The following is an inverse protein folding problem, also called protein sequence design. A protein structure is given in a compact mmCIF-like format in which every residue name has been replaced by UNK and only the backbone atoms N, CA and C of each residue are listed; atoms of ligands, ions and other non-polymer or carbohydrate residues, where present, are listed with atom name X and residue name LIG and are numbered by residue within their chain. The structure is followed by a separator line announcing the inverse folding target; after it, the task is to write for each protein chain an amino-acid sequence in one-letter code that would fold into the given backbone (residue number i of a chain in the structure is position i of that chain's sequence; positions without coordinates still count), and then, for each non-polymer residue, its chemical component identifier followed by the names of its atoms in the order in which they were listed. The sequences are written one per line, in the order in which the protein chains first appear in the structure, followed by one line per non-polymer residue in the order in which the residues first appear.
data_IF_211206382284
#
_entry.id   IF_211206382284
#
_cell.length_a   1.000
_cell.length_b   1.000
_cell.length_c   1.000
_cell.angle_alpha   90.00
_cell.angle_beta   90.00
_cell.angle_gamma   90.00
#
_symmetry.space_group_name_H-M   'P 1'
#
loop_
_entity.id
_entity.type
_entity.pdbx_description
1 polymer ?
#
# COMPACT_ATOMS: atom_id res chain seq x y z
N UNK A 1 59.73 34.61 -3.70
CA UNK A 1 60.52 35.22 -3.18
C UNK A 1 62.12 35.10 -2.89
N UNK A 2 62.27 33.63 -2.60
CA UNK A 2 63.59 32.92 -1.87
C UNK A 2 64.18 33.03 -3.32
N UNK A 3 63.75 32.53 -4.34
CA UNK A 3 64.76 32.38 -5.36
C UNK A 3 65.12 33.93 -5.86
N UNK A 4 64.78 35.21 -5.75
CA UNK A 4 64.77 36.36 -5.95
C UNK A 4 66.13 36.74 -5.04
N UNK A 5 65.80 36.31 -3.70
CA UNK A 5 66.96 37.03 -2.96
C UNK A 5 68.20 36.20 -2.78
N UNK A 6 67.91 34.96 -3.60
CA UNK A 6 68.92 33.54 -3.97
C UNK A 6 69.64 34.41 -4.77
N UNK A 7 69.30 35.43 -6.03
CA UNK A 7 69.76 35.39 -6.67
C UNK A 7 70.30 36.76 -6.70
N UNK A 8 69.63 37.52 -5.64
CA UNK A 8 70.76 38.89 -5.18
C UNK A 8 71.49 38.43 -4.42
N UNK A 9 72.06 37.82 -3.83
CA UNK A 9 72.62 37.24 -2.65
C UNK A 9 74.03 37.02 -3.89
N UNK A 10 73.96 35.82 -4.53
CA UNK A 10 74.83 35.17 -5.35
C UNK A 10 75.29 36.36 -5.98
N UNK A 11 74.78 37.24 -6.26
CA UNK A 11 75.45 38.84 -7.23
C UNK A 11 76.28 39.30 -6.50
N UNK A 12 75.92 39.43 -5.28
CA UNK A 12 76.32 40.62 -4.40
C UNK A 12 77.67 40.05 -3.82
N UNK A 13 77.82 38.60 -3.27
CA UNK A 13 78.58 37.23 -3.27
C UNK A 13 79.85 37.41 -4.25
N UNK A 14 79.63 37.28 -5.54
CA UNK A 14 80.79 38.00 -6.68
C UNK A 14 81.21 38.97 -6.51
N UNK A 15 80.68 40.08 -6.41
CA UNK A 15 81.13 41.51 -5.90
C UNK A 15 81.82 41.50 -5.08
N UNK A 16 81.92 41.04 -3.69
CA UNK A 16 83.06 40.71 -2.32
C UNK A 16 84.30 39.94 -2.97
N UNK A 17 83.67 38.85 -3.42
CA UNK A 17 84.93 38.18 -4.06
C UNK A 17 85.80 39.16 -5.23
N UNK A 18 84.94 40.07 -5.64
CA UNK A 18 85.99 40.81 -7.16
C UNK A 18 86.60 41.99 -6.35
N UNK A 19 86.24 42.39 -5.27
CA UNK A 19 86.61 43.78 -4.02
C UNK A 19 88.07 42.83 -3.19
N UNK A 20 88.45 41.85 -3.34
CA UNK A 20 89.18 41.11 -2.16
C UNK A 20 89.11 40.82 -1.30
N UNK A 21 87.73 40.79 -0.61
CA UNK A 21 87.24 40.14 0.72
C UNK A 21 87.37 38.93 0.67
N UNK A 22 87.99 38.47 2.02
CA UNK A 22 88.20 36.98 2.51
C UNK A 22 87.03 36.07 2.37
N UNK A 23 87.83 35.02 2.23
CA UNK A 23 86.04 33.64 1.77
C UNK A 23 85.13 33.40 3.20
N UNK A 24 85.70 33.80 4.22
CA UNK A 24 85.72 33.27 5.67
C UNK A 24 84.44 34.35 6.41
N UNK A 25 84.80 36.07 5.57
CA UNK A 25 83.63 37.57 5.69
C UNK A 25 83.12 36.77 4.81
N UNK A 26 82.73 36.49 3.24
CA UNK A 26 81.83 36.12 2.36
C UNK A 26 81.29 35.36 3.27
N UNK A 27 81.41 34.32 3.45
CA UNK A 27 80.11 33.16 3.73
C UNK A 27 79.66 33.52 5.48
N UNK A 28 80.67 33.86 6.02
CA UNK A 28 79.62 34.28 7.37
C UNK A 28 78.54 35.82 6.84
N UNK A 29 78.69 36.30 5.89
CA UNK A 29 77.83 37.09 5.69
C UNK A 29 76.43 36.46 5.47
N UNK A 30 76.82 35.61 4.16
CA UNK A 30 76.05 34.84 3.30
C UNK A 30 75.24 33.81 4.34
N UNK A 31 75.69 33.38 4.94
CA UNK A 31 75.19 32.15 6.27
C UNK A 31 74.02 33.35 6.97
N UNK A 32 74.48 34.83 7.51
CA UNK A 32 73.37 35.20 7.79
C UNK A 32 72.16 35.96 7.18
N UNK A 33 72.16 35.99 5.79
CA UNK A 33 71.47 35.83 4.73
C UNK A 33 70.35 34.84 4.82
N UNK A 34 71.40 33.81 4.92
CA UNK A 34 69.82 32.28 4.66
C UNK A 34 69.06 32.54 5.76
N UNK A 35 69.89 32.79 7.10
CA UNK A 35 69.34 32.69 8.44
C UNK A 35 68.14 33.61 8.13
N UNK A 36 68.04 34.98 7.77
CA UNK A 36 66.80 35.72 7.63
C UNK A 36 66.32 35.39 6.55
N UNK A 37 66.22 34.72 5.58
CA UNK A 37 65.35 33.76 4.60
C UNK A 37 64.68 32.72 5.48
N UNK A 38 65.34 32.07 5.83
CA UNK A 38 65.21 30.57 6.83
C UNK A 38 63.83 31.36 7.69
N UNK A 39 63.93 32.68 8.45
CA UNK A 39 62.98 33.01 9.59
C UNK A 39 61.49 34.07 8.71
N UNK A 40 61.87 34.36 7.94
CA UNK A 40 60.68 34.81 6.81
C UNK A 40 59.92 33.95 6.27
N UNK A 41 60.64 32.94 5.93
CA UNK A 41 59.81 31.63 5.35
C UNK A 41 58.92 30.81 6.52
N UNK A 42 59.73 30.57 7.56
CA UNK A 42 58.69 30.45 8.90
C UNK A 42 57.98 31.28 9.44
N UNK A 43 57.99 32.36 9.57
CA UNK A 43 57.13 33.30 9.38
C UNK A 43 55.96 33.13 8.59
N UNK A 44 56.34 33.18 7.04
CA UNK A 44 54.92 32.78 6.09
C UNK A 44 54.28 31.77 6.31
N UNK A 45 55.08 30.54 6.24
CA UNK A 45 54.68 29.13 6.98
C UNK A 45 53.42 29.20 7.83
N UNK A 46 53.75 29.84 9.26
CA UNK A 46 52.75 30.30 10.22
C UNK A 46 51.50 30.82 9.61
N UNK A 47 52.03 32.36 9.07
CA UNK A 47 50.95 33.21 7.99
C UNK A 47 49.91 32.18 7.57
N UNK A 48 50.43 31.29 6.61
CA UNK A 48 49.77 30.51 5.99
C UNK A 48 48.64 29.39 6.34
N UNK A 49 49.29 29.05 7.68
CA UNK A 49 48.88 28.24 8.77
C UNK A 49 47.51 28.76 9.05
N UNK A 50 47.21 29.69 9.64
CA UNK A 50 46.51 30.53 10.85
C UNK A 50 45.43 30.93 9.62
N UNK A 51 45.80 31.08 8.09
CA UNK A 51 44.62 31.78 7.52
C UNK A 51 43.72 30.43 6.90
N UNK A 52 44.54 29.37 6.96
CA UNK A 52 43.42 28.13 6.37
C UNK A 52 42.79 28.04 8.00
N UNK A 53 43.36 27.79 9.01
CA UNK A 53 42.73 27.66 10.35
C UNK A 53 41.52 28.57 10.52
N UNK A 54 41.38 29.34 10.40
CA UNK A 54 40.49 30.71 9.96
C UNK A 54 39.34 30.63 8.82
N UNK A 55 39.34 30.15 7.78
CA UNK A 55 39.00 29.25 6.76
C UNK A 55 38.11 27.91 7.07
N UNK A 56 38.81 27.18 7.46
CA UNK A 56 38.12 25.95 7.76
C UNK A 56 37.54 26.28 9.11
N UNK A 57 37.58 27.29 10.16
CA UNK A 57 36.39 27.57 10.92
C UNK A 57 35.30 28.47 10.84
N UNK A 58 35.54 29.38 9.51
CA UNK A 58 34.69 30.21 8.87
C UNK A 58 33.23 29.01 8.07
N UNK A 59 33.97 28.40 7.46
CA UNK A 59 33.68 27.06 6.72
C UNK A 59 32.69 26.59 7.20
N UNK A 60 33.28 25.96 8.86
CA UNK A 60 32.22 24.94 9.71
C UNK A 60 31.10 26.30 10.80
N UNK A 61 31.75 27.25 10.68
CA UNK A 61 30.45 28.04 11.12
C UNK A 61 29.35 28.78 10.18
N UNK A 62 29.49 28.77 9.28
CA UNK A 62 28.45 28.81 7.79
C UNK A 62 27.83 27.03 7.75
N UNK A 63 28.30 25.86 8.07
CA UNK A 63 27.66 24.94 7.61
C UNK A 63 26.46 24.91 9.22
N UNK A 64 27.01 24.92 10.25
CA UNK A 64 26.50 24.82 11.69
C UNK A 64 24.97 25.96 11.84
N UNK A 65 25.34 27.23 11.27
CA UNK A 65 24.40 28.13 10.73
C UNK A 65 23.06 27.80 9.66
N UNK A 66 23.45 27.54 8.74
CA UNK A 66 22.31 26.48 7.74
C UNK A 66 21.93 25.12 8.34
N UNK A 67 22.70 24.44 9.21
CA UNK A 67 22.05 23.41 9.58
C UNK A 67 20.95 23.62 11.10
N UNK A 68 21.37 24.83 11.63
CA UNK A 68 20.70 25.21 12.34
C UNK A 68 19.30 26.21 12.14
N UNK A 69 19.24 26.64 10.78
CA UNK A 69 18.02 27.41 10.10
C UNK A 69 17.00 26.06 9.61
N UNK A 70 17.66 24.62 9.28
CA UNK A 70 16.69 23.78 9.10
C UNK A 70 15.66 22.94 9.90
N UNK A 71 17.05 23.09 11.14
CA UNK A 71 16.42 22.47 12.13
C UNK A 71 15.08 23.41 12.57
N UNK A 72 14.97 24.81 12.93
CA UNK A 72 14.30 25.90 13.18
C UNK A 72 13.27 25.68 12.39
N UNK A 73 13.56 25.79 11.23
CA UNK A 73 12.30 25.67 10.11
C UNK A 73 11.51 24.76 10.14
N UNK A 74 12.12 23.12 10.68
CA UNK A 74 11.68 21.83 10.66
C UNK A 74 10.69 21.81 12.13
N UNK A 75 11.31 22.62 12.97
CA UNK A 75 10.52 22.67 14.48
C UNK A 75 9.09 23.55 14.22
N UNK A 76 8.97 24.49 13.43
CA UNK A 76 8.09 25.63 13.04
C UNK A 76 6.69 24.94 12.67
N UNK A 77 7.55 24.07 11.06
CA UNK A 77 6.50 23.33 10.50
C UNK A 77 5.92 22.35 11.52
N UNK A 78 6.34 21.96 12.39
CA UNK A 78 5.84 21.00 13.52
C UNK A 78 4.82 21.54 13.97
N UNK A 79 5.58 22.79 14.70
CA UNK A 79 4.44 23.49 15.77
C UNK A 79 3.18 23.76 14.40
N UNK A 80 3.15 24.67 14.06
CA UNK A 80 2.22 24.89 13.22
C UNK A 80 1.27 23.71 12.81
N UNK A 81 1.58 22.38 12.63
CA UNK A 81 1.04 21.20 12.36
C UNK A 81 0.38 20.92 13.57
N UNK A 82 0.97 21.26 15.05
CA UNK A 82 0.33 20.99 16.22
C UNK A 82 -0.66 22.08 16.83
N UNK A 83 -0.53 22.70 16.06
CA UNK A 83 -1.93 24.18 16.35
C UNK A 83 -3.21 23.70 15.40
N UNK A 84 -2.69 23.17 14.14
CA UNK A 84 -3.70 22.99 13.32
C UNK A 84 -4.46 21.67 13.79
N UNK A 85 -3.81 20.99 14.53
CA UNK A 85 -4.32 19.77 15.04
C UNK A 85 -5.24 20.62 15.94
N UNK A 86 -4.96 20.70 16.93
CA UNK A 86 -5.29 21.20 18.16
C UNK A 86 -7.01 21.95 17.92
N UNK A 87 -6.86 22.97 16.91
CA UNK A 87 -7.81 23.94 16.06
C UNK A 87 -9.10 23.28 15.93
N UNK A 88 -8.49 21.90 15.08
CA UNK A 88 -9.55 20.78 14.42
C UNK A 88 -10.20 20.02 15.79
N UNK A 89 -9.19 19.96 16.40
CA UNK A 89 -9.81 18.96 17.88
C UNK A 89 -10.63 20.14 18.31
N UNK A 90 -10.31 21.25 18.54
CA UNK A 90 -11.33 22.58 19.30
C UNK A 90 -12.62 22.59 18.87
N UNK A 91 -12.76 22.75 16.85
CA UNK A 91 -13.96 22.93 15.91
C UNK A 91 -14.76 21.49 16.63
N UNK A 92 -13.89 20.83 16.10
CA UNK A 92 -15.04 19.29 16.91
C UNK A 92 -16.10 19.19 18.01
N UNK A 93 -14.88 19.71 19.13
CA UNK A 93 -15.85 19.62 20.40
C UNK A 93 -16.90 20.90 20.11
N UNK A 94 -16.76 22.35 19.62
CA UNK A 94 -17.44 23.03 19.51
C UNK A 94 -19.06 22.46 18.70
N UNK A 95 -18.77 21.84 17.34
CA UNK A 95 -19.75 21.35 17.07
C UNK A 95 -20.63 19.92 17.78
N UNK A 96 -20.10 19.62 18.89
CA UNK A 96 -20.50 18.17 19.43
C UNK A 96 -20.99 19.09 20.43
N UNK A 97 -21.06 20.16 21.16
CA UNK A 97 -21.78 20.89 22.09
C UNK A 97 -22.84 21.51 21.36
N UNK A 98 -22.66 22.20 19.97
CA UNK A 98 -24.02 22.96 19.40
C UNK A 98 -25.13 21.97 18.69
N UNK A 99 -24.66 20.88 18.57
CA UNK A 99 -25.42 19.76 18.64
C UNK A 99 -26.60 19.29 19.83
N UNK A 100 -25.84 19.19 20.81
CA UNK A 100 -26.06 18.64 22.04
C UNK A 100 -27.24 20.28 22.53
N UNK A 101 -27.12 21.52 22.11
CA UNK A 101 -27.72 22.29 22.38
C UNK A 101 -28.93 22.65 21.33
N UNK A 102 -29.03 22.44 20.65
CA UNK A 102 -29.70 21.99 19.21
C UNK A 102 -30.79 21.10 19.59
N UNK A 103 -30.46 19.60 20.26
CA UNK A 103 -31.22 18.74 20.89
C UNK A 103 -31.91 19.49 22.18
N UNK A 104 -31.66 20.14 23.28
CA UNK A 104 -32.49 20.68 23.97
C UNK A 104 -33.53 21.67 23.75
N UNK A 105 -33.42 22.17 23.09
CA UNK A 105 -33.72 23.16 22.05
C UNK A 105 -35.46 22.72 21.38
N UNK A 106 -35.47 21.36 21.57
CA UNK A 106 -36.80 21.10 21.54
C UNK A 106 -37.58 20.10 22.11
N UNK A 107 -38.00 20.24 23.09
CA UNK A 107 -38.88 19.87 24.17
C UNK A 107 -39.97 20.59 23.87
N UNK A 108 -40.91 20.33 23.26
CA UNK A 108 -42.68 20.61 22.84
C UNK A 108 -43.26 20.18 22.00
N UNK A 109 -44.19 19.05 22.23
CA UNK A 109 -44.98 18.09 20.97
C UNK A 109 -45.74 18.44 19.91
N UNK A 110 -45.73 17.76 19.09
CA UNK A 110 -47.31 17.63 18.72
C UNK A 110 -47.58 15.98 19.15
N UNK A 111 -48.76 15.88 18.89
CA UNK A 111 -49.60 14.35 18.19
C UNK A 111 -49.97 14.01 17.50
N UNK A 112 -49.71 12.99 17.22
CA UNK A 112 -50.17 11.71 16.24
C UNK A 112 -49.60 12.01 14.76
N UNK A 113 -48.75 10.81 14.29
CA UNK A 113 -49.37 9.50 13.52
C UNK A 113 -48.67 8.64 13.36
N UNK A 114 -49.15 7.43 13.81
CA UNK A 114 -47.99 6.33 13.76
C UNK A 114 -48.40 5.83 12.29
N UNK A 115 -46.96 5.38 11.51
CA UNK A 115 -46.71 4.46 10.84
C UNK A 115 -45.09 3.65 11.05
N UNK A 116 -45.83 2.86 11.76
CA UNK A 116 -44.83 1.51 12.15
C UNK A 116 -43.96 1.35 11.05
N UNK A 117 -43.05 1.52 10.76
CA UNK A 117 -42.14 0.98 10.05
C UNK A 117 -40.90 0.36 11.11
N UNK A 118 -41.03 -0.88 11.00
CA UNK A 118 -40.15 -1.63 11.64
C UNK A 118 -39.18 -1.79 11.32
N UNK A 119 -38.05 -0.30 11.43
CA UNK A 119 -36.79 -0.35 10.97
C UNK A 119 -35.82 -1.00 12.55
N UNK A 120 -35.78 -2.15 12.34
CA UNK A 120 -34.37 -3.03 12.84
C UNK A 120 -33.58 -1.86 12.65
N UNK A 121 -32.91 -1.60 13.61
CA UNK A 121 -31.70 -0.18 14.07
C UNK A 121 -31.04 -1.67 13.88
N UNK A 122 -30.29 -1.69 12.78
CA UNK A 122 -29.43 -1.98 12.07
C UNK A 122 -27.94 -1.22 12.56
N UNK A 123 -26.65 -2.50 13.15
CA UNK A 123 -25.58 -1.60 13.59
C UNK A 123 -24.94 -0.69 12.82
N UNK A 124 -24.51 0.87 13.10
CA UNK A 124 -24.32 1.66 12.74
C UNK A 124 -22.58 1.25 11.32
N UNK A 125 -22.99 0.95 10.32
CA UNK A 125 -22.20 0.16 9.70
C UNK A 125 -20.67 1.34 9.70
N UNK A 126 -19.89 0.59 10.06
CA UNK A 126 -18.01 1.26 9.71
C UNK A 126 -17.29 1.30 8.20
N UNK A 127 -17.27 2.48 7.73
CA UNK A 127 -16.35 2.22 6.21
C UNK A 127 -15.26 2.24 6.73
N UNK A 128 -14.70 1.06 6.71
CA UNK A 128 -13.18 0.74 6.57
C UNK A 128 -12.28 1.54 5.55
N UNK A 129 -11.24 1.63 6.03
CA UNK A 129 -10.44 2.80 5.12
C UNK A 129 -9.95 2.38 4.16
N UNK A 130 -10.07 3.18 2.84
CA UNK A 130 -9.29 2.64 1.69
C UNK A 130 -7.65 2.32 1.82
N UNK A 131 -7.48 1.51 0.83
CA UNK A 131 -5.74 1.27 1.28
C UNK A 131 -5.24 1.46 0.08
N UNK A 132 -5.81 2.04 -1.12
CA UNK A 132 -5.25 2.64 -2.27
C UNK A 132 -5.44 1.67 -3.32
N UNK A 133 -5.69 0.00 -2.80
CA UNK A 133 -5.52 -1.32 -3.89
C UNK A 133 -6.94 -0.59 -5.01
N UNK A 134 -6.31 -1.25 -6.38
CA UNK A 134 -7.59 -0.85 -7.32
C UNK A 134 -9.33 -2.06 -6.82
N UNK A 135 -8.82 -2.89 -6.52
CA UNK A 135 -9.74 -4.19 -5.89
C UNK A 135 -10.97 -3.40 -5.10
N UNK A 136 -10.04 -2.78 -3.84
CA UNK A 136 -11.07 -1.96 -2.76
C UNK A 136 -12.00 -1.05 -3.15
N UNK A 137 -10.91 -0.53 -3.96
CA UNK A 137 -11.72 1.39 -4.65
C UNK A 137 -13.21 0.81 -5.11
N UNK A 138 -13.75 -0.25 -5.68
CA UNK A 138 -15.03 -0.91 -5.86
C UNK A 138 -16.34 -0.90 -4.53
N UNK A 139 -15.88 -1.16 -3.60
CA UNK A 139 -16.09 -1.28 -2.46
C UNK A 139 -16.51 -0.26 -1.90
N UNK A 140 -15.32 0.88 -1.88
CA UNK A 140 -14.87 1.90 -0.58
C UNK A 140 -15.67 3.02 -1.44
N UNK A 141 -15.77 2.98 -2.62
CA UNK A 141 -16.32 4.15 -3.42
C UNK A 141 -17.63 4.31 -3.31
N UNK A 142 -18.51 2.63 -3.40
CA UNK A 142 -19.70 2.52 -3.68
C UNK A 142 -20.47 2.92 -1.88
N UNK A 143 -19.49 2.46 -1.61
CA UNK A 143 -20.01 2.85 0.68
C UNK A 143 -19.88 4.14 1.01
N UNK A 144 -18.83 4.87 0.37
CA UNK A 144 -18.43 6.37 0.60
C UNK A 144 -19.49 7.08 0.05
N UNK A 145 -20.04 6.85 -1.40
CA UNK A 145 -20.95 7.60 -2.09
C UNK A 145 -22.13 7.62 -1.52
N UNK A 146 -22.36 6.42 -1.51
CA UNK A 146 -24.10 6.10 -0.84
C UNK A 146 -24.02 6.58 0.78
N UNK A 147 -22.87 6.22 1.82
CA UNK A 147 -23.50 7.00 3.01
C UNK A 147 -22.60 8.52 3.26
N UNK A 148 -21.83 9.04 2.35
CA UNK A 148 -21.50 10.24 3.05
C UNK A 148 -21.97 11.15 0.98
N UNK A 149 -21.28 10.56 0.51
CA UNK A 149 -21.20 11.34 -0.95
C UNK A 149 -22.30 12.17 -0.93
N UNK A 150 -23.59 11.26 -1.34
CA UNK A 150 -25.43 11.52 -1.28
C UNK A 150 -25.92 12.06 0.02
N UNK A 151 -25.35 11.96 1.02
CA UNK A 151 -25.93 13.08 1.93
C UNK A 151 -25.99 14.37 1.83
N UNK A 152 -27.39 14.91 2.53
CA UNK A 152 -27.18 16.43 2.94
C UNK A 152 -26.42 16.98 3.94
N UNK A 153 -24.94 16.78 3.80
CA UNK A 153 -24.11 17.06 4.45
C UNK A 153 -23.68 18.59 3.82
N UNK A 154 -22.66 18.99 4.21
CA UNK A 154 -21.82 20.02 3.60
C UNK A 154 -20.63 19.49 3.24
N UNK A 155 -19.77 20.06 2.06
CA UNK A 155 -19.17 19.38 1.21
C UNK A 155 -18.13 19.78 2.19
N UNK A 156 -17.84 20.42 2.91
CA UNK A 156 -16.27 20.65 3.62
C UNK A 156 -16.06 19.66 5.05
N UNK A 157 -17.53 19.35 5.23
CA UNK A 157 -17.85 18.01 6.32
C UNK A 157 -17.57 16.20 5.53
N UNK A 158 -17.95 16.19 4.13
CA UNK A 158 -17.77 15.19 3.10
C UNK A 158 -15.97 15.11 3.30
N UNK A 159 -15.58 16.16 3.32
CA UNK A 159 -13.82 16.60 3.00
C UNK A 159 -13.09 15.50 3.57
N UNK A 160 -13.89 15.93 5.23
CA UNK A 160 -13.07 15.49 6.24
C UNK A 160 -13.38 14.18 6.70
N UNK A 161 -14.30 13.81 6.34
CA UNK A 161 -14.66 11.97 6.56
C UNK A 161 -13.69 11.78 5.20
N UNK A 162 -13.67 12.21 3.81
CA UNK A 162 -12.87 11.70 2.84
C UNK A 162 -11.44 11.27 3.52
N UNK A 163 -10.71 12.38 3.90
CA UNK A 163 -9.35 12.10 4.41
C UNK A 163 -9.09 11.18 5.57
N UNK A 164 -10.15 11.01 6.42
CA UNK A 164 -10.49 10.05 7.62
C UNK A 164 -10.47 8.53 7.13
N UNK A 165 -11.38 8.38 5.79
CA UNK A 165 -11.72 7.00 5.45
C UNK A 165 -10.52 6.19 4.24
N UNK A 166 -9.28 7.06 4.38
CA UNK A 166 -8.61 6.87 2.91
C UNK A 166 -7.10 6.73 4.00
N UNK A 167 -6.29 5.54 3.77
CA UNK A 167 -4.94 5.40 4.35
C UNK A 167 -3.96 6.29 4.03
N UNK A 168 -2.94 6.71 4.73
CA UNK A 168 -1.97 7.51 4.47
C UNK A 168 -1.27 8.18 3.01
N UNK A 169 -1.45 6.94 2.95
CA UNK A 169 -0.99 6.37 1.02
C UNK A 169 -2.18 7.30 -0.09
N UNK A 170 -2.65 6.89 0.25
CA UNK A 170 -3.70 7.47 -0.58
C UNK A 170 -3.86 9.46 0.25
N UNK A 171 -4.49 9.28 1.16
CA UNK A 171 -4.31 10.65 1.87
C UNK A 171 -3.47 12.07 1.19
N UNK A 172 -2.88 11.29 1.38
CA UNK A 172 -1.16 12.48 0.61
C UNK A 172 -1.36 12.59 -0.78
N UNK A 173 -2.44 11.97 -1.10
CA UNK A 173 -2.87 12.74 -3.26
C UNK A 173 -3.82 13.96 -2.63
N UNK A 174 -4.61 14.13 -1.91
CA UNK A 174 -5.51 14.78 -1.38
C UNK A 174 -5.15 16.06 0.03
N UNK A 175 -3.71 15.96 0.48
CA UNK A 175 -3.95 16.53 1.32
C UNK A 175 -3.54 18.13 1.32
N UNK A 176 -3.06 17.98 0.41
CA UNK A 176 -2.45 19.66 -0.01
C UNK A 176 -3.32 20.45 -0.53
N UNK A 177 -5.06 20.11 -0.80
CA UNK A 177 -6.05 20.57 -1.37
C UNK A 177 -6.55 21.41 -0.01
N UNK A 178 -7.12 22.70 -0.14
CA UNK A 178 -8.04 23.73 0.90
C UNK A 178 -9.36 22.82 1.02
N UNK A 179 -9.71 22.86 2.44
CA UNK A 179 -11.34 22.93 3.31
C UNK A 179 -12.37 23.17 2.78
N UNK A 180 -12.32 23.21 1.46
CA UNK A 180 -13.59 23.85 0.32
C UNK A 180 -14.53 23.11 -0.57
N UNK A 181 -15.37 23.76 -0.64
CA UNK A 181 -16.31 22.53 -1.66
C UNK A 181 -15.47 22.37 -3.18
N UNK A 182 -14.67 23.40 -3.74
CA UNK A 182 -13.89 22.96 -5.25
C UNK A 182 -12.67 22.28 -4.43
N UNK A 183 -12.33 22.01 -3.64
CA UNK A 183 -11.21 21.04 -3.10
C UNK A 183 -11.59 19.69 -2.76
N UNK A 184 -13.18 19.50 -2.35
CA UNK A 184 -13.95 17.88 -2.13
C UNK A 184 -13.81 17.67 -3.75
N UNK A 185 -14.16 18.81 -4.89
CA UNK A 185 -14.74 17.84 -6.02
C UNK A 185 -13.40 17.66 -6.43
N UNK A 186 -12.76 18.44 -6.46
CA UNK A 186 -10.90 17.91 -7.04
C UNK A 186 -10.52 17.21 -6.48
N UNK A 187 -10.56 16.55 -5.10
CA UNK A 187 -10.37 15.29 -4.29
C UNK A 187 -10.88 14.07 -4.75
N UNK A 188 -12.54 14.12 -5.02
CA UNK A 188 -12.72 12.91 -5.97
C UNK A 188 -12.49 12.82 -7.39
N UNK A 189 -12.17 14.07 -7.93
CA UNK A 189 -11.96 13.63 -9.12
C UNK A 189 -10.32 12.72 -9.34
N UNK A 190 -9.37 13.57 -7.93
CA UNK A 190 -7.95 13.15 -7.86
C UNK A 190 -8.38 11.47 -7.94
N UNK A 191 -8.88 11.18 -6.72
CA UNK A 191 -9.40 9.80 -6.13
C UNK A 191 -9.87 8.76 -7.67
N UNK A 192 -10.91 8.85 -8.58
CA UNK A 192 -11.88 8.55 -9.19
C UNK A 192 -10.35 8.60 -10.35
N UNK A 193 -9.84 9.63 -10.92
CA UNK A 193 -9.06 9.63 -11.94
C UNK A 193 -7.40 7.91 -11.79
N UNK A 194 -7.02 8.37 -10.53
CA UNK A 194 -6.04 7.15 -9.96
C UNK A 194 -6.62 5.79 -9.67
N UNK A 195 -7.40 5.54 -9.11
CA UNK A 195 -8.07 4.73 -8.99
C UNK A 195 -9.17 3.54 -9.10
N UNK A 196 -10.57 4.72 -10.00
CA UNK A 196 -11.26 4.20 -10.33
C UNK A 196 -11.30 4.04 -11.78
N UNK A 197 -10.64 3.54 -11.92
CA UNK A 197 -9.64 3.23 -13.66
C UNK A 197 -10.51 2.26 -13.78
N UNK A 198 -11.34 1.17 -14.37
CA UNK A 198 -12.16 -0.13 -14.42
C UNK A 198 -11.26 -0.91 -14.93
N UNK A 199 -10.24 -0.10 -16.09
CA UNK A 199 -9.15 -1.40 -16.47
C UNK A 199 -8.39 -1.83 -15.71
N UNK A 200 -7.93 -0.52 -14.35
CA UNK A 200 -6.66 -1.28 -13.23
C UNK A 200 -7.48 -2.30 -12.72
N UNK A 201 -8.70 -2.06 -12.41
CA UNK A 201 -9.52 -3.03 -11.50
C UNK A 201 -9.56 -4.13 -12.08
N UNK A 202 -10.36 -4.40 -13.49
CA UNK A 202 -10.16 -5.52 -13.92
C UNK A 202 -8.86 -6.42 -14.24
N UNK A 203 -7.77 -5.59 -14.92
CA UNK A 203 -6.34 -5.86 -14.74
C UNK A 203 -6.13 -6.80 -13.19
N UNK A 204 -6.42 -6.42 -12.25
CA UNK A 204 -5.83 -6.47 -11.18
C UNK A 204 -6.61 -8.12 -10.52
N UNK A 205 -7.68 -8.17 -11.44
CA UNK A 205 -8.29 -9.53 -11.18
C UNK A 205 -7.90 -10.54 -11.93
N UNK A 206 -7.71 -10.03 -13.47
CA UNK A 206 -7.07 -11.06 -14.41
C UNK A 206 -5.94 -11.91 -13.82
N UNK A 207 -4.88 -10.29 -13.30
CA UNK A 207 -3.65 -11.25 -13.05
C UNK A 207 -3.21 -12.02 -11.33
N UNK A 208 -4.47 -11.95 -10.86
CA UNK A 208 -5.07 -12.75 -9.48
C UNK A 208 -5.23 -14.31 -10.12
N UNK A 209 -5.77 -14.02 -11.20
CA UNK A 209 -6.08 -15.59 -11.71
C UNK A 209 -5.02 -16.10 -12.54
N UNK A 210 -4.56 -15.05 -13.57
CA UNK A 210 -3.18 -16.22 -14.36
C UNK A 210 -1.63 -16.19 -12.97
N UNK A 211 -1.71 -15.75 -11.80
CA UNK A 211 -0.99 -16.07 -11.29
C UNK A 211 -1.13 -17.16 -10.12
N UNK A 212 -2.74 -17.35 -9.96
CA UNK A 212 -2.78 -18.66 -9.02
C UNK A 212 -2.05 -19.90 -9.31
N UNK A 213 -1.49 -20.15 -7.85
CA UNK A 213 0.18 -21.36 -7.84
C UNK A 213 -0.84 -22.91 -8.60
N UNK A 214 -0.11 -23.30 -9.43
CA UNK A 214 -0.10 -24.62 -9.90
C UNK A 214 -0.40 -25.46 -8.76
N UNK A 215 -1.10 -26.74 -8.76
CA UNK A 215 -1.14 -27.56 -7.34
C UNK A 215 -0.82 -28.90 -8.34
N UNK A 216 0.36 -29.14 -7.90
CA UNK A 216 1.22 -30.26 -8.07
C UNK A 216 0.57 -31.84 -7.34
N UNK A 217 0.22 -31.41 -6.15
CA UNK A 217 0.55 -32.61 -5.28
C UNK A 217 -1.41 -32.73 -4.93
N UNK A 218 -1.84 -33.92 -4.51
CA UNK A 218 -2.92 -33.90 -4.24
C UNK A 218 -3.74 -33.35 -2.76
N UNK A 219 -3.55 -32.32 -2.44
CA UNK A 219 -3.45 -31.06 -1.15
C UNK A 219 -5.02 -31.34 -1.66
N UNK A 220 -6.05 -31.22 -0.80
CA UNK A 220 -7.74 -30.59 -0.82
C UNK A 220 -7.71 -29.49 0.01
N UNK A 221 -7.28 -28.93 0.63
CA UNK A 221 -6.68 -27.70 1.47
C UNK A 221 -6.54 -26.87 0.40
N UNK A 222 -5.11 -26.80 -0.46
CA UNK A 222 -4.99 -26.15 -1.52
C UNK A 222 -5.58 -26.12 -2.87
N UNK A 223 -6.36 -27.48 -3.33
CA UNK A 223 -7.51 -27.13 -3.87
C UNK A 223 -9.21 -26.70 -4.02
N UNK A 224 -9.09 -26.71 -2.57
CA UNK A 224 -10.38 -25.69 -2.03
C UNK A 224 -9.62 -24.23 -1.89
N UNK A 225 -8.80 -23.57 -1.59
CA UNK A 225 -7.91 -22.43 -1.70
C UNK A 225 -8.07 -22.03 -2.98
N UNK A 226 -7.17 -22.62 -4.22
CA UNK A 226 -7.48 -22.37 -5.23
C UNK A 226 -8.72 -21.95 -6.17
N UNK A 227 -9.78 -22.84 -5.68
CA UNK A 227 -11.38 -22.46 -6.11
C UNK A 227 -11.92 -21.82 -5.53
N UNK A 228 -11.73 -21.24 -4.26
CA UNK A 228 -12.13 -20.03 -3.08
C UNK A 228 -11.78 -18.80 -4.37
N UNK A 229 -10.28 -18.68 -4.22
CA UNK A 229 -9.59 -17.62 -5.23
C UNK A 229 -10.20 -17.22 -6.36
N UNK A 230 -10.42 -18.91 -7.24
CA UNK A 230 -10.91 -18.19 -8.56
C UNK A 230 -12.18 -17.82 -8.65
N UNK A 231 -12.96 -18.41 -7.73
CA UNK A 231 -14.77 -18.21 -7.67
C UNK A 231 -14.70 -16.66 -7.61
N UNK A 232 -13.98 -15.83 -6.50
CA UNK A 232 -13.89 -14.61 -5.76
C UNK A 232 -13.28 -13.90 -7.38
N UNK A 233 -12.42 -13.99 -7.95
CA UNK A 233 -12.18 -13.10 -9.33
C UNK A 233 -13.15 -13.27 -10.17
N UNK A 234 -13.60 -14.17 -10.47
CA UNK A 234 -14.54 -14.59 -11.88
C UNK A 234 -15.87 -13.56 -11.73
N UNK A 235 -16.86 -14.20 -10.80
CA UNK A 235 -17.61 -13.33 -10.13
C UNK A 235 -17.19 -11.91 -10.17
N UNK A 236 -16.49 -11.45 -9.64
CA UNK A 236 -15.97 -9.97 -9.68
C UNK A 236 -15.63 -8.86 -10.85
N UNK A 237 -15.13 -10.34 -11.90
CA UNK A 237 -15.08 -9.74 -13.18
C UNK A 237 -16.52 -9.99 -14.12
N UNK A 238 -16.95 -10.85 -13.75
CA UNK A 238 -18.80 -11.12 -13.95
C UNK A 238 -19.81 -9.89 -13.57
N UNK A 239 -19.65 -9.54 -12.45
CA UNK A 239 -19.78 -8.27 -11.85
C UNK A 239 -19.49 -6.98 -12.68
N UNK A 240 -18.24 -6.89 -13.30
CA UNK A 240 -18.09 -5.83 -13.89
C UNK A 240 -17.90 -6.07 -15.57
N UNK A 241 -19.02 -7.04 -15.87
CA UNK A 241 -19.03 -7.12 -17.24
C UNK A 241 -17.84 -7.45 -18.45
N UNK A 242 -16.90 -8.20 -17.52
CA UNK A 242 -15.46 -8.10 -18.61
C UNK A 242 -14.67 -9.66 -18.10
N UNK A 243 -15.81 -10.50 -17.86
CA UNK A 243 -15.43 -12.26 -18.16
C UNK A 243 -14.89 -12.56 -19.62
N UNK A 244 -15.47 -12.09 -20.75
CA UNK A 244 -15.42 -12.71 -21.82
C UNK A 244 -13.80 -12.51 -22.69
N UNK A 245 -13.41 -11.26 -21.79
CA UNK A 245 -11.80 -11.47 -21.88
C UNK A 245 -11.02 -12.17 -21.60
N UNK A 246 -11.28 -13.40 -20.79
CA UNK A 246 -10.42 -14.26 -20.35
C UNK A 246 -10.89 -15.74 -20.96
N UNK A 247 -11.57 -15.72 -22.02
CA UNK A 247 -12.22 -16.90 -22.83
C UNK A 247 -10.83 -17.98 -22.89
N UNK A 248 -9.61 -17.27 -23.44
CA UNK A 248 -8.52 -17.79 -23.34
C UNK A 248 -7.53 -18.33 -22.51
N UNK A 249 -7.94 -17.79 -21.23
CA UNK A 249 -7.05 -18.00 -20.19
C UNK A 249 -7.89 -19.30 -19.07
N UNK A 250 -8.40 -19.30 -19.41
CA UNK A 250 -9.53 -20.79 -18.95
C UNK A 250 -8.70 -22.24 -18.86
N UNK A 251 -8.42 -22.50 -20.13
CA UNK A 251 -7.58 -23.21 -20.06
C UNK A 251 -5.94 -23.38 -19.73
N UNK A 252 -5.05 -22.42 -19.88
CA UNK A 252 -4.23 -22.28 -18.65
C UNK A 252 -4.40 -22.28 -17.61
N UNK A 253 -5.71 -21.96 -17.04
CA UNK A 253 -5.98 -22.16 -15.42
C UNK A 253 -6.51 -23.38 -14.89
N UNK A 254 -6.94 -24.01 -16.09
CA UNK A 254 -7.73 -25.67 -15.76
C UNK A 254 -6.19 -26.33 -15.74
N UNK A 255 -4.75 -26.43 -16.35
CA UNK A 255 -3.98 -26.78 -16.72
C UNK A 255 -3.22 -26.56 -15.22
N UNK A 256 -3.14 -25.50 -14.50
CA UNK A 256 -2.86 -25.31 -12.81
C UNK A 256 -3.48 -26.31 -12.14
N UNK A 257 -4.08 -27.16 -12.18
CA UNK A 257 -4.75 -28.14 -11.65
C UNK A 257 -4.21 -29.98 -12.12
N UNK A 258 -3.09 -29.86 -12.56
CA UNK A 258 -2.68 -30.88 -13.03
C UNK A 258 -3.34 -32.68 -12.50
N UNK A 259 -3.10 -32.21 -10.81
CA UNK A 259 -3.60 -33.41 -10.06
C UNK A 259 -4.71 -34.29 -10.03
N UNK A 260 -5.21 -33.62 -10.61
CA UNK A 260 -7.12 -33.14 -10.63
C UNK A 260 -7.88 -33.31 -12.19
N UNK A 261 -6.91 -32.96 -12.87
CA UNK A 261 -7.36 -32.98 -14.16
C UNK A 261 -8.68 -33.76 -14.82
N UNK A 262 -7.77 -34.68 -14.66
CA UNK A 262 -8.75 -36.13 -15.25
C UNK A 262 -10.12 -36.27 -14.66
N UNK A 263 -10.05 -36.38 -13.05
CA UNK A 263 -11.40 -36.08 -12.36
C UNK A 263 -12.02 -35.05 -12.75
N UNK A 264 -11.67 -33.69 -13.00
CA UNK A 264 -12.63 -32.95 -13.68
C UNK A 264 -12.80 -32.81 -15.18
N UNK A 265 -12.23 -33.32 -16.08
CA UNK A 265 -12.57 -34.08 -17.58
C UNK A 265 -13.42 -34.85 -17.43
N UNK A 266 -13.55 -35.60 -16.46
CA UNK A 266 -14.49 -36.78 -16.59
C UNK A 266 -16.15 -36.62 -16.33
N UNK A 267 -16.26 -35.17 -15.66
CA UNK A 267 -17.33 -34.61 -15.60
C UNK A 267 -18.44 -34.16 -16.50
N UNK A 268 -17.45 -33.80 -17.92
CA UNK A 268 -18.49 -33.30 -18.93
C UNK A 268 -17.05 -33.84 -20.11
N UNK A 269 -17.99 -34.82 -21.38
CA UNK A 269 -16.82 -34.78 -22.18
C UNK A 269 -16.31 -33.84 -23.28
N UNK A 270 -17.08 -32.36 -22.82
CA UNK A 270 -16.67 -30.82 -23.68
C UNK A 270 -16.28 -30.31 -22.68
N UNK A 271 -15.46 -30.47 -21.55
CA UNK A 271 -14.02 -29.84 -20.76
C UNK A 271 -13.09 -29.10 -21.49
N UNK A 272 -12.65 -29.49 -22.78
CA UNK A 272 -11.58 -28.49 -23.50
C UNK A 272 -12.75 -27.48 -24.08
N UNK A 273 -14.18 -27.24 -24.31
CA UNK A 273 -14.33 -25.76 -24.88
C UNK A 273 -15.58 -24.98 -23.62
N UNK A 274 -14.76 -25.52 -22.03
CA UNK A 274 -15.43 -25.17 -20.74
C UNK A 274 -15.27 -23.58 -20.81
N UNK A 275 -16.43 -22.78 -20.36
CA UNK A 275 -15.82 -21.30 -20.05
C UNK A 275 -15.57 -21.17 -18.44
N UNK A 276 -14.96 -20.07 -18.23
CA UNK A 276 -15.05 -20.49 -16.34
C UNK A 276 -16.16 -20.30 -15.50
N UNK A 277 -17.50 -20.10 -16.52
CA UNK A 277 -18.42 -20.75 -15.41
C UNK A 277 -18.56 -21.94 -15.11
N UNK A 278 -18.57 -23.32 -16.49
CA UNK A 278 -18.38 -24.21 -16.37
C UNK A 278 -17.03 -25.27 -15.30
N UNK A 279 -15.95 -24.32 -15.28
CA UNK A 279 -14.69 -25.01 -15.10
C UNK A 279 -15.28 -24.47 -13.31
N UNK A 280 -15.76 -23.51 -13.04
CA UNK A 280 -16.26 -23.41 -11.54
C UNK A 280 -17.20 -24.38 -11.26
N UNK A 281 -18.09 -24.32 -11.99
CA UNK A 281 -18.97 -25.55 -11.73
C UNK A 281 -18.55 -27.07 -11.48
N UNK A 282 -17.82 -26.79 -12.18
CA UNK A 282 -17.15 -28.41 -12.06
C UNK A 282 -15.96 -28.50 -11.15
N UNK A 283 -15.66 -27.89 -10.41
CA UNK A 283 -14.64 -27.61 -9.29
C UNK A 283 -15.36 -27.65 -8.22
N UNK A 284 -16.24 -26.63 -8.05
CA UNK A 284 -17.55 -26.96 -6.82
C UNK A 284 -17.81 -27.67 -6.73
N UNK A 285 -18.23 -29.05 -7.60
CA UNK A 285 -18.30 -30.23 -7.35
C UNK A 285 -17.79 -31.11 -6.93
N UNK A 286 -16.66 -30.85 -7.87
CA UNK A 286 -15.13 -31.55 -6.99
C UNK A 286 -14.93 -31.60 -5.22
N UNK A 287 -14.76 -30.02 -5.44
CA UNK A 287 -14.71 -29.70 -3.88
C UNK A 287 -15.95 -30.12 -3.05
N UNK A 288 -17.64 -29.96 -2.88
CA UNK A 288 -17.98 -30.68 -2.13
C UNK A 288 -17.70 -32.18 -2.44
N UNK A 289 -17.38 -32.93 -3.04
CA UNK A 289 -16.71 -34.66 -2.73
C UNK A 289 -15.82 -35.19 -2.18
N UNK A 290 -15.03 -33.51 -2.09
CA UNK A 290 -13.92 -34.03 -1.49
C UNK A 290 -13.85 -33.18 -0.68
N UNK A 291 -14.15 -32.98 0.84
CA UNK A 291 -14.02 -32.13 2.04
C UNK A 291 -12.71 -32.16 2.52
N UNK A 292 -12.61 -30.82 3.05
CA UNK A 292 -10.94 -30.68 4.13
C UNK A 292 -11.83 -31.45 5.34
N UNK A 293 -10.85 -32.03 5.95
CA UNK A 293 -10.63 -33.19 7.30
C UNK A 293 -10.76 -32.03 8.17
N UNK A 294 -11.66 -31.79 9.03
CA UNK A 294 -12.00 -31.28 10.05
C UNK A 294 -13.13 -30.01 10.16
N UNK A 295 -13.82 -30.13 8.91
CA UNK A 295 -15.05 -28.98 9.17
C UNK A 295 -16.21 -30.13 9.38
N UNK A 296 -16.77 -30.42 10.89
CA UNK A 296 -17.61 -30.72 11.49
C UNK A 296 -18.77 -29.67 11.21
N UNK A 297 -19.12 -29.28 10.55
CA UNK A 297 -20.59 -27.78 10.14
C UNK A 297 -21.06 -28.18 9.04
N UNK A 298 -21.66 -29.25 8.66
CA UNK A 298 -22.78 -29.48 6.95
C UNK A 298 -23.78 -28.48 7.21
N UNK A 299 -24.28 -27.56 8.35
CA UNK A 299 -25.02 -26.85 8.03
C UNK A 299 -25.02 -24.86 7.04
N UNK A 300 -23.50 -25.13 6.96
CA UNK A 300 -23.28 -24.00 6.09
C UNK A 300 -23.87 -24.11 4.65
N UNK A 301 -23.55 -25.37 4.07
CA UNK A 301 -23.56 -25.63 2.44
C UNK A 301 -24.66 -25.20 1.91
N UNK A 302 -25.79 -25.51 2.95
CA UNK A 302 -27.50 -26.10 3.14
C UNK A 302 -28.22 -25.07 1.68
N UNK A 303 -27.93 -23.64 1.28
CA UNK A 303 -28.47 -22.88 0.99
C UNK A 303 -28.48 -22.58 -0.78
N UNK A 304 -28.21 -23.66 -1.30
CA UNK A 304 -27.93 -23.61 -2.75
C UNK A 304 -28.10 -24.89 -3.48
N UNK A 305 -28.47 -26.07 -2.62
CA UNK A 305 -28.73 -27.10 -3.39
C UNK A 305 -30.22 -27.74 -4.16
N UNK A 306 -30.34 -27.82 -5.17
CA UNK A 306 -31.23 -28.09 -5.84
C UNK A 306 -32.15 -29.70 -5.32
N UNK A 307 -33.34 -30.05 -5.57
CA UNK A 307 -34.43 -30.92 -5.37
C UNK A 307 -33.59 -32.43 -5.78
N UNK A 308 -32.53 -32.24 -6.81
CA UNK A 308 -32.32 -33.18 -7.77
C UNK A 308 -30.99 -34.05 -6.97
N UNK A 309 -30.06 -32.70 -6.51
CA UNK A 309 -29.00 -33.25 -5.58
C UNK A 309 -29.21 -33.86 -4.14
N UNK A 310 -30.15 -33.49 -3.58
CA UNK A 310 -30.26 -34.17 -2.46
C UNK A 310 -30.96 -35.80 -2.68
N UNK A 311 -31.50 -36.42 -3.69
CA UNK A 311 -30.98 -37.97 -3.80
C UNK A 311 -30.07 -38.53 -4.28
N UNK A 312 -29.08 -37.68 -4.51
CA UNK A 312 -27.56 -38.04 -5.01
C UNK A 312 -26.83 -37.96 -3.75
N UNK A 313 -26.77 -37.25 -2.77
CA UNK A 313 -26.48 -37.30 -1.48
C UNK A 313 -27.13 -38.23 -0.22
N UNK A 314 -28.21 -38.46 -0.70
CA UNK A 314 -28.78 -39.94 0.40
C UNK A 314 -28.09 -41.27 -0.24
N UNK A 315 -28.21 -41.16 -1.51
CA UNK A 315 -27.82 -42.76 -2.04
C UNK A 315 -26.57 -42.56 -1.49
N UNK A 316 -25.44 -41.48 -1.81
CA UNK A 316 -23.85 -41.44 -1.49
C UNK A 316 -23.65 -41.83 0.34
N UNK A 317 -24.80 -41.36 1.05
CA UNK A 317 -24.71 -41.25 2.80
C UNK A 317 -24.55 -42.78 2.82
N UNK A 318 -25.88 -43.64 2.28
CA UNK A 318 -26.28 -45.20 2.59
C UNK A 318 -24.93 -45.66 2.20
N UNK A 319 -24.13 -45.71 1.08
CA UNK A 319 -23.22 -46.51 0.88
C UNK A 319 -21.95 -46.19 1.64
N UNK A 320 -21.64 -44.75 2.43
CA UNK A 320 -20.42 -44.21 3.04
C UNK A 320 -21.11 -45.03 4.46
N UNK A 321 -22.39 -44.86 5.02
CA UNK A 321 -22.25 -45.70 6.09
C UNK A 321 -22.49 -47.61 6.17
N UNK A 322 -22.31 -47.46 5.20
CA UNK A 322 -22.09 -49.50 4.77
C UNK A 322 -23.87 -50.31 5.48
N UNK A 323 -25.01 -49.37 4.41
CA UNK A 323 -26.43 -49.69 4.82
C UNK A 323 -26.32 -50.50 3.40
N UNK A 324 -25.89 -51.25 2.52
CA UNK A 324 -25.74 -52.02 1.44
C UNK A 324 -25.61 -53.57 1.61
N UNK A 325 -25.01 -54.17 2.53
CA UNK A 325 -24.93 -55.48 2.75
C UNK A 325 -26.21 -56.30 3.49
N UNK A 326 -27.11 -57.18 2.32
CA UNK A 326 -27.99 -57.83 2.61
C UNK A 326 -28.87 -58.12 1.06
N UNK A 327 -28.71 -58.35 0.12
CA UNK A 327 -28.89 -59.21 -1.06
C UNK A 327 -28.14 -59.98 -1.91
N UNK A 328 -27.34 -60.75 -0.99
CA UNK A 328 -27.20 -62.01 -1.74
C UNK A 328 -27.02 -63.17 -1.42
N UNK A 329 -28.00 -63.95 -1.26
CA UNK A 329 -28.26 -65.41 -0.71
C UNK A 329 -29.40 -65.91 -0.75
N UNK A 330 -29.91 -66.29 -1.87
CA UNK A 330 -31.00 -67.28 -2.20
C UNK A 330 -30.72 -67.57 -3.69
N UNK A 331 -29.70 -68.18 -3.89
CA UNK A 331 -30.18 -69.88 -4.65
C UNK A 331 -31.23 -70.32 -4.63
N UNK A 332 -31.93 -70.51 -5.10
CA UNK A 332 -33.19 -72.28 -4.87
C UNK A 332 -32.39 -73.23 -5.57
N UNK A 333 -32.38 -74.14 -4.37
CA UNK A 333 -32.83 -75.60 -4.74
C UNK A 333 -33.70 -76.28 -4.52
N UNK A 334 -34.32 -76.82 -5.91
CA UNK A 334 -35.10 -77.55 -5.47
C UNK A 334 -35.19 -78.70 -6.97
N UNK A 335 -35.13 -80.21 -6.17
CA UNK A 335 -35.10 -80.71 -7.46
C UNK A 335 -35.58 -80.56 -8.85
#
# INVERSE_FOLDING_TARGET
MVTAVNALKESIEEKKFVNGEDEESVQEWSSGIEEIVNQADECMRELTSQIEQIDRNLKHASALHEHKREIELEREKLRQKQEAVERAHAEELEFEKKKLELKQVQTEPPEITAMASNVVKMPKLVITKFDGTPQDWVRFWGQFETQIDKSSTLEVTKFSYLKELVDLKVRNLIDGLPFTPEGYEKAKDLLARRYGKTSEVVGAYVRNILELPTVRERHVKQIHEFYEKLLFNVESLQTLQSINKLDAAVRFTFDKLDVIKNELAMIDENWSEWTFVQFLEALEKWTINNPVQGVENLEALNVYASSKQKRFFRLKALVATGCLQKIEDRRPDLN
#
